data_IF_611889106750
#
_entry.id   IF_611889106750
#
_cell.length_a   1.000
_cell.length_b   1.000
_cell.length_c   1.000
_cell.angle_alpha   90.00
_cell.angle_beta   90.00
_cell.angle_gamma   90.00
#
_symmetry.space_group_name_H-M   'P 1'
#
loop_
_entity.id
_entity.type
_entity.pdbx_description
1 polymer ?
#
# COMPACT_ATOMS: atom_id res chain seq x y z
N UNK A 1 41.14 -5.99 -14.51
CA UNK A 1 39.92 -5.09 -15.35
C UNK A 1 38.42 -5.40 -15.46
N UNK A 2 38.30 -6.62 -15.48
CA UNK A 2 36.91 -7.22 -15.75
C UNK A 2 35.94 -6.79 -14.82
N UNK A 3 36.75 -6.72 -13.46
CA UNK A 3 35.59 -6.03 -12.09
C UNK A 3 35.27 -5.42 -11.90
N UNK A 4 36.27 -3.99 -12.35
CA UNK A 4 36.61 -2.53 -12.36
C UNK A 4 35.28 -1.88 -12.66
N UNK A 5 34.54 -2.51 -13.66
CA UNK A 5 33.60 -1.58 -14.68
C UNK A 5 31.94 -1.71 -14.06
N UNK A 6 31.49 -3.27 -13.29
CA UNK A 6 30.85 -3.49 -12.74
C UNK A 6 31.02 -3.05 -11.71
N UNK A 7 31.58 -2.68 -10.41
CA UNK A 7 32.25 -2.19 -9.42
C UNK A 7 31.64 -0.60 -9.13
N UNK A 8 32.28 -0.28 -10.58
CA UNK A 8 31.58 1.60 -10.55
C UNK A 8 30.42 1.39 -11.02
N UNK A 9 29.77 0.83 -11.56
CA UNK A 9 28.21 1.21 -12.14
C UNK A 9 27.79 0.85 -10.95
N UNK A 10 27.92 -0.31 -9.88
CA UNK A 10 27.26 -0.68 -8.95
C UNK A 10 27.88 0.26 -7.59
N UNK A 11 28.81 1.09 -7.65
CA UNK A 11 28.98 2.48 -6.67
C UNK A 11 28.30 3.11 -6.86
N UNK A 12 28.06 4.12 -8.36
CA UNK A 12 27.39 4.58 -9.38
C UNK A 12 25.88 4.71 -8.63
N UNK A 13 25.00 3.37 -8.84
CA UNK A 13 24.04 3.13 -8.75
C UNK A 13 23.27 3.64 -6.94
N UNK A 14 24.39 2.54 -6.15
CA UNK A 14 24.05 3.17 -4.59
C UNK A 14 24.56 4.14 -4.52
N UNK A 15 25.88 5.48 -4.61
CA UNK A 15 25.37 6.59 -4.16
C UNK A 15 24.40 6.92 -5.05
N UNK A 16 23.65 7.17 -6.18
CA UNK A 16 22.80 7.80 -6.87
C UNK A 16 21.06 7.53 -5.99
N UNK A 17 20.94 6.16 -5.34
CA UNK A 17 20.14 5.53 -4.63
C UNK A 17 20.06 6.38 -3.28
N UNK A 18 21.44 6.36 -2.49
CA UNK A 18 21.32 6.86 -1.36
C UNK A 18 21.30 8.63 -1.51
N UNK A 19 21.06 9.30 -2.61
CA UNK A 19 21.65 10.88 -3.23
C UNK A 19 19.93 11.25 -3.00
N UNK A 20 19.40 9.88 -3.70
CA UNK A 20 18.15 9.92 -3.86
C UNK A 20 17.13 9.76 -3.30
N UNK A 21 17.41 8.58 -1.64
CA UNK A 21 16.89 8.14 -0.80
C UNK A 21 16.03 9.32 -0.35
N UNK A 22 14.69 9.50 -0.05
CA UNK A 22 13.89 10.16 1.47
C UNK A 22 13.07 9.48 2.31
N UNK A 23 14.55 9.01 2.92
CA UNK A 23 13.91 8.10 4.35
C UNK A 23 13.26 9.20 4.96
N UNK A 24 11.82 8.46 5.39
CA UNK A 24 10.97 9.38 6.11
C UNK A 24 10.50 8.71 7.29
N UNK A 25 10.54 9.02 8.44
CA UNK A 25 9.58 8.23 9.38
C UNK A 25 8.40 8.59 9.57
N UNK A 26 7.53 7.31 9.65
CA UNK A 26 6.01 7.67 9.83
C UNK A 26 5.60 7.65 11.34
N UNK A 27 4.83 8.52 11.72
CA UNK A 27 4.50 9.24 12.50
C UNK A 27 3.53 7.96 13.46
N UNK A 28 2.28 7.66 12.86
CA UNK A 28 1.47 6.85 13.37
C UNK A 28 1.18 5.94 12.31
N UNK A 29 1.37 4.66 12.50
CA UNK A 29 0.87 2.84 12.43
C UNK A 29 0.25 2.07 12.61
N UNK A 30 -0.86 1.56 12.07
CA UNK A 30 -2.26 1.43 11.56
C UNK A 30 -1.68 -0.14 11.22
N UNK A 31 -1.22 -1.41 11.77
CA UNK A 31 -1.24 -2.57 11.45
C UNK A 31 -2.21 -3.49 11.55
N UNK A 32 -2.95 -4.25 9.97
CA UNK A 32 -3.74 -5.40 10.27
C UNK A 32 -2.94 -6.63 9.98
N UNK A 33 -2.99 -7.36 11.32
CA UNK A 33 -2.33 -9.28 10.90
C UNK A 33 -3.81 -10.16 10.51
N UNK A 34 -3.22 -10.83 9.81
CA UNK A 34 -4.04 -11.76 9.18
C UNK A 34 -3.71 -13.25 9.90
N UNK A 35 -3.90 -14.08 10.10
CA UNK A 35 -3.79 -15.39 10.87
C UNK A 35 -3.28 -16.88 9.93
N UNK A 36 -2.72 -17.37 10.04
CA UNK A 36 -2.82 -18.60 8.90
C UNK A 36 -3.99 -19.09 9.15
N UNK A 37 -4.53 -19.08 7.54
CA UNK A 37 -3.51 -19.59 6.47
C UNK A 37 -3.18 -18.44 5.46
N UNK A 38 -3.96 -16.82 5.90
CA UNK A 38 -3.76 -16.11 4.69
C UNK A 38 -2.59 -15.42 5.09
N UNK A 39 -1.62 -15.80 5.93
CA UNK A 39 -0.05 -15.38 5.89
C UNK A 39 -0.25 -13.74 6.05
N UNK A 40 -0.91 -12.81 5.98
CA UNK A 40 -1.04 -11.42 5.51
C UNK A 40 -0.56 -10.43 7.12
N UNK A 41 -0.09 -9.03 6.36
CA UNK A 41 0.17 -7.51 6.58
C UNK A 41 -0.68 -6.98 6.29
N UNK A 42 -1.14 -5.80 6.85
CA UNK A 42 -1.77 -4.67 6.08
C UNK A 42 -0.76 -3.59 6.78
N UNK A 43 -0.29 -2.82 6.04
CA UNK A 43 0.26 -1.47 7.14
C UNK A 43 -0.53 -0.19 6.84
N UNK A 44 -0.78 0.32 7.48
CA UNK A 44 -1.57 1.68 7.06
C UNK A 44 -0.68 2.82 7.44
N UNK A 45 0.17 3.24 7.45
CA UNK A 45 1.28 4.55 7.30
C UNK A 45 0.55 5.79 7.56
N UNK A 46 1.01 6.47 8.57
CA UNK A 46 0.56 8.35 8.37
C UNK A 46 1.23 8.97 7.28
N UNK A 47 0.76 9.12 6.35
CA UNK A 47 1.34 10.12 5.14
C UNK A 47 2.36 11.46 5.69
N UNK A 48 3.75 10.71 5.35
CA UNK A 48 4.80 11.72 6.13
C UNK A 48 4.63 13.62 5.19
N UNK A 49 5.00 14.89 6.04
CA UNK A 49 5.07 15.83 5.37
C UNK A 49 5.41 16.07 3.53
N UNK A 50 4.57 16.44 3.12
CA UNK A 50 4.87 16.71 1.56
C UNK A 50 5.24 15.29 0.42
N UNK A 51 4.73 14.12 1.20
CA UNK A 51 4.88 12.93 0.83
C UNK A 51 3.68 12.98 -0.58
N UNK A 52 3.70 13.20 -1.91
CA UNK A 52 3.18 12.93 -2.78
C UNK A 52 3.23 11.93 -4.29
N UNK A 53 2.30 10.76 -4.15
CA UNK A 53 2.86 9.60 -5.03
C UNK A 53 1.47 9.62 -6.03
N UNK A 54 1.63 9.13 -7.01
CA UNK A 54 0.49 8.16 -8.06
C UNK A 54 0.47 6.72 -7.36
N UNK A 55 -0.97 6.55 -7.83
CA UNK A 55 -1.11 5.10 -7.89
C UNK A 55 -0.45 4.35 -8.81
N UNK A 56 -0.32 2.99 -8.21
CA UNK A 56 0.37 2.27 -9.09
C UNK A 56 1.86 2.50 -8.52
N UNK A 57 1.96 3.50 -7.81
CA UNK A 57 3.75 3.36 -7.32
C UNK A 57 4.06 2.44 -6.12
N UNK A 58 5.37 2.35 -6.06
CA UNK A 58 5.88 1.36 -4.71
C UNK A 58 6.65 2.38 -3.81
N UNK A 59 6.63 1.73 -3.08
CA UNK A 59 7.62 2.18 -1.63
C UNK A 59 8.70 1.31 -0.84
N UNK A 60 9.87 1.59 -0.46
CA UNK A 60 10.87 0.75 -0.05
C UNK A 60 10.48 0.83 1.45
N UNK A 61 10.24 -0.34 2.17
CA UNK A 61 9.62 0.03 3.73
C UNK A 61 10.95 -1.19 4.62
N UNK A 62 11.30 -0.24 6.19
CA UNK A 62 12.05 -0.92 6.20
C UNK A 62 11.83 -0.83 7.85
N UNK A 63 12.25 -1.90 8.44
CA UNK A 63 12.20 -2.38 10.10
C UNK A 63 12.80 -2.86 10.61
N UNK A 64 13.60 -1.43 11.49
CA UNK A 64 15.13 -1.84 12.11
C UNK A 64 15.04 -2.63 12.59
N UNK A 65 13.92 -3.30 13.49
CA UNK A 65 13.81 -4.23 14.55
C UNK A 65 13.56 -5.64 14.28
N UNK A 66 13.22 -5.74 12.25
CA UNK A 66 13.37 -7.22 11.96
C UNK A 66 15.02 -6.87 11.32
N UNK A 67 15.20 -6.01 10.67
CA UNK A 67 16.64 -6.03 10.12
C UNK A 67 17.24 -4.42 10.04
N UNK A 68 18.06 -3.72 10.80
CA UNK A 68 19.03 -2.96 10.69
C UNK A 68 19.20 -2.52 8.92
N UNK A 69 19.27 -3.51 7.94
CA UNK A 69 20.10 -2.21 6.80
C UNK A 69 18.97 -2.76 5.63
N UNK A 70 18.47 -3.52 5.45
CA UNK A 70 17.19 -4.55 4.57
C UNK A 70 16.31 -3.28 4.42
N UNK A 71 16.08 -3.03 3.44
CA UNK A 71 14.97 -2.37 2.30
C UNK A 71 14.27 -3.30 1.36
N UNK A 72 12.96 -3.52 1.47
CA UNK A 72 12.16 -4.36 0.88
C UNK A 72 11.11 -3.54 0.21
N UNK A 73 10.70 -3.78 -1.41
CA UNK A 73 9.75 -2.67 -1.72
C UNK A 73 8.22 -3.43 -1.75
N UNK A 74 7.64 -2.54 -1.68
CA UNK A 74 5.74 -3.12 -2.06
C UNK A 74 5.17 -1.60 -2.32
N UNK A 75 4.17 -2.29 -3.29
CA UNK A 75 3.41 -1.37 -4.08
C UNK A 75 2.06 -0.85 -2.92
N UNK A 76 2.51 0.56 -3.01
CA UNK A 76 0.89 1.55 -2.44
C UNK A 76 0.22 0.44 -2.95
N UNK A 77 -1.21 0.47 -2.01
CA UNK A 77 -2.30 0.27 -2.07
C UNK A 77 -3.37 1.39 -1.91
N UNK A 78 -3.06 2.00 -1.07
CA UNK A 78 -3.83 3.45 -0.90
C UNK A 78 -4.04 4.31 -2.34
N UNK A 79 -5.48 5.51 -2.17
CA UNK A 79 -4.94 6.14 -3.60
C UNK A 79 -4.22 7.42 -2.95
N UNK A 80 -3.70 8.66 -3.82
CA UNK A 80 -3.07 9.72 -3.47
C UNK A 80 -3.81 10.55 -2.78
N UNK A 81 -4.98 10.55 -2.95
CA UNK A 81 -5.75 11.43 -2.18
C UNK A 81 -5.84 11.25 -0.76
N UNK A 82 -5.78 9.67 -0.53
CA UNK A 82 -5.75 9.39 0.79
C UNK A 82 -4.62 9.60 2.41
N UNK A 83 -4.96 10.04 2.96
CA UNK A 83 -4.42 10.90 4.23
C UNK A 83 -3.52 9.92 5.06
N UNK A 84 -3.34 8.77 4.22
CA UNK A 84 -2.12 7.67 4.82
C UNK A 84 -2.04 6.70 3.48
N UNK A 85 -0.41 5.96 3.49
CA UNK A 85 0.15 5.33 2.57
C UNK A 85 -0.72 4.05 2.85
N UNK A 86 -0.80 3.11 2.41
CA UNK A 86 -1.39 1.53 2.85
C UNK A 86 -0.32 1.00 2.01
N UNK A 87 -0.13 -0.25 2.57
CA UNK A 87 0.75 -1.41 1.48
C UNK A 87 0.34 -2.78 2.70
N UNK A 88 0.30 -3.78 1.48
CA UNK A 88 -0.45 -4.91 1.56
C UNK A 88 0.98 -6.14 1.38
N UNK A 89 1.03 -7.16 2.59
CA UNK A 89 2.79 -7.77 2.80
C UNK A 89 2.23 -9.10 2.86
N UNK A 90 2.01 -10.02 1.87
CA UNK A 90 2.21 -11.61 2.14
C UNK A 90 3.65 -12.13 3.03
N UNK A 91 3.79 -13.07 3.50
CA UNK A 91 4.78 -13.46 4.45
C UNK A 91 5.11 -14.44 3.87
N UNK A 92 5.75 -14.48 2.46
CA UNK A 92 6.36 -15.15 1.40
C UNK A 92 8.15 -15.50 2.30
N UNK A 93 8.77 -14.73 2.77
CA UNK A 93 10.38 -14.65 2.70
C UNK A 93 10.50 -14.41 4.34
N UNK A 94 11.69 -14.94 4.59
CA UNK A 94 12.83 -14.64 6.09
C UNK A 94 11.87 -13.19 6.60
N UNK A 95 12.43 -12.01 5.71
CA UNK A 95 11.64 -11.05 6.34
C UNK A 95 10.53 -10.25 6.19
N UNK A 96 9.67 -10.92 5.53
CA UNK A 96 8.33 -10.65 5.24
C UNK A 96 7.78 -11.65 6.13
N UNK A 97 8.26 -12.44 7.21
CA UNK A 97 7.69 -13.43 7.72
C UNK A 97 8.15 -12.75 9.15
N UNK A 98 9.11 -12.70 9.33
CA UNK A 98 10.12 -11.60 11.06
C UNK A 98 9.12 -10.58 10.81
N UNK A 99 8.98 -9.37 9.88
CA UNK A 99 8.00 -8.65 10.37
C UNK A 99 6.56 -8.68 10.80
N UNK A 100 5.97 -9.90 9.99
CA UNK A 100 4.99 -10.11 10.38
C UNK A 100 4.93 -10.56 12.08
N UNK A 101 5.64 -11.87 12.29
CA UNK A 101 5.71 -12.17 13.59
C UNK A 101 6.48 -10.88 14.60
N UNK A 102 6.83 -9.95 14.41
CA UNK A 102 6.95 -8.69 15.24
C UNK A 102 5.79 -7.80 15.43
N UNK A 103 4.85 -7.76 14.91
CA UNK A 103 3.43 -7.54 14.64
C UNK A 103 2.67 -7.92 15.74
N UNK A 104 2.64 -9.48 15.20
CA UNK A 104 2.03 -10.64 15.94
C UNK A 104 2.59 -10.27 17.45
N UNK A 105 3.76 -10.27 18.25
CA UNK A 105 4.04 -9.79 19.27
C UNK A 105 3.99 -9.33 19.93
N UNK A 106 3.39 -8.02 19.53
CA UNK A 106 2.96 -6.63 19.80
C UNK A 106 1.33 -6.69 19.75
N UNK A 107 0.64 -7.29 19.33
CA UNK A 107 -0.78 -7.49 19.19
C UNK A 107 -1.20 -8.61 20.47
N UNK A 108 -0.35 -9.33 21.30
CA UNK A 108 -0.79 -10.35 22.30
C UNK A 108 -0.48 -9.93 23.84
N UNK A 109 -1.71 -10.01 24.73
CA UNK A 109 -1.53 -10.89 25.71
C UNK A 109 -1.81 -12.09 25.44
N UNK A 110 -0.82 -13.56 25.67
CA UNK A 110 -1.21 -14.20 25.93
C UNK A 110 -2.00 -14.94 25.96
N UNK A 111 -2.68 -15.80 24.85
CA UNK A 111 -3.83 -16.86 25.12
C UNK A 111 -3.91 -17.76 24.35
N UNK A 112 -3.60 -19.06 23.81
CA UNK A 112 -3.26 -19.87 23.07
C UNK A 112 -4.81 -19.84 21.83
N UNK A 113 -6.17 -19.33 22.19
CA UNK A 113 -7.44 -19.68 22.04
C UNK A 113 -7.80 -18.38 20.61
N UNK A 114 -7.00 -17.47 20.43
CA UNK A 114 -7.07 -16.37 19.57
C UNK A 114 -6.57 -15.97 18.46
N UNK A 115 -6.06 -17.74 17.76
CA UNK A 115 -5.12 -17.39 17.15
C UNK A 115 -5.61 -17.67 15.85
N UNK A 116 -6.90 -17.28 15.23
CA UNK A 116 -8.19 -17.18 14.51
C UNK A 116 -8.44 -15.91 13.94
N UNK A 117 -8.35 -15.02 15.04
CA UNK A 117 -8.93 -13.49 14.74
C UNK A 117 -7.45 -12.31 13.91
N UNK A 118 -8.37 -11.56 13.06
CA UNK A 118 -7.92 -10.53 12.74
C UNK A 118 -7.49 -9.59 13.95
N UNK A 119 -6.12 -9.58 14.08
CA UNK A 119 -5.57 -8.69 15.21
C UNK A 119 -4.89 -6.97 14.62
N UNK A 120 -5.58 -5.89 15.22
CA UNK A 120 -5.73 -5.01 14.97
C UNK A 120 -5.07 -3.98 15.70
N UNK A 121 -3.96 -3.22 15.41
CA UNK A 121 -2.59 -2.47 16.85
C UNK A 121 -2.19 -1.15 15.82
N UNK A 122 -3.01 -0.45 16.55
CA UNK A 122 -2.40 0.90 16.10
C UNK A 122 -1.42 1.69 17.15
N UNK A 123 -0.71 2.71 16.68
CA UNK A 123 0.07 3.21 18.00
C UNK A 123 0.16 5.00 17.03
N UNK A 124 1.27 5.48 17.92
CA UNK A 124 1.55 6.86 17.63
C UNK A 124 3.19 7.07 18.11
N UNK A 125 4.21 7.15 17.23
CA UNK A 125 5.68 7.46 17.69
C UNK A 125 5.68 8.42 18.87
N UNK A 126 4.87 9.54 18.18
CA UNK A 126 5.18 10.65 19.21
C UNK A 126 4.05 10.77 20.34
N UNK A 127 3.07 10.35 20.60
CA UNK A 127 2.24 10.16 22.20
C UNK A 127 2.92 9.37 22.59
N UNK A 128 3.97 10.13 23.50
CA UNK A 128 4.70 9.05 24.19
C UNK A 128 3.42 8.46 25.81
N UNK A 129 3.35 7.03 25.76
CA UNK A 129 2.59 6.29 26.28
C UNK A 129 3.09 5.89 28.08
N UNK A 130 2.18 6.04 28.99
CA UNK A 130 2.61 5.88 30.01
C UNK A 130 3.58 4.87 30.43
N UNK A 131 4.91 4.78 30.69
CA UNK A 131 5.69 3.88 31.34
C UNK A 131 5.12 2.96 32.72
N UNK A 132 3.93 1.64 32.03
CA UNK A 132 3.58 0.74 33.01
C UNK A 132 4.51 -0.36 32.50
N UNK A 133 5.74 -0.96 33.34
CA UNK A 133 6.07 -2.26 33.71
C UNK A 133 6.63 -3.31 32.08
N UNK A 134 8.23 -3.06 31.38
CA UNK A 134 8.31 -3.72 30.65
C UNK A 134 8.42 -3.27 29.38
N UNK A 135 9.08 -2.64 28.81
CA UNK A 135 8.99 -2.37 26.92
C UNK A 135 9.21 -3.46 26.13
N UNK A 136 7.72 -3.68 25.95
CA UNK A 136 7.17 -4.21 24.43
C UNK A 136 7.45 -3.16 23.32
N UNK A 137 8.72 -2.60 22.57
CA UNK A 137 9.04 -2.04 21.54
C UNK A 137 8.33 -2.12 20.60
N UNK A 138 7.35 -1.44 20.16
CA UNK A 138 6.40 -1.32 19.38
C UNK A 138 7.58 -1.40 17.78
N UNK A 139 7.10 -2.03 16.81
CA UNK A 139 8.10 -2.02 15.43
C UNK A 139 8.08 -0.85 14.95
N UNK A 140 9.23 -0.33 14.78
CA UNK A 140 9.36 1.12 13.66
C UNK A 140 9.38 0.64 12.50
N UNK A 141 8.72 2.16 11.99
CA UNK A 141 8.29 1.45 10.40
C UNK A 141 8.80 2.54 9.65
N UNK A 142 10.00 2.27 8.56
CA UNK A 142 10.76 3.53 8.18
C UNK A 142 10.01 3.43 6.32
N UNK A 143 9.87 4.79 5.81
CA UNK A 143 9.59 4.19 4.24
C UNK A 143 10.71 5.34 3.70
N UNK A 144 10.84 4.72 2.17
CA UNK A 144 11.85 5.68 1.30
C UNK A 144 11.20 5.60 -0.12
N UNK A 145 10.53 6.79 -0.89
CA UNK A 145 9.77 7.03 -2.00
C UNK A 145 8.97 7.94 -2.41
N UNK A 146 7.86 8.06 -2.66
CA UNK A 146 7.95 7.31 -4.10
C UNK A 146 8.76 6.59 -4.98
N UNK A 147 8.50 5.81 -5.69
CA UNK A 147 9.16 4.54 -6.87
C UNK A 147 8.55 5.17 -8.28
N UNK A 148 8.63 4.98 -9.41
CA UNK A 148 7.72 4.56 -10.53
C UNK A 148 7.54 3.76 -10.81
N UNK A 149 6.21 3.25 -11.46
CA UNK A 149 5.93 2.07 -11.66
C UNK A 149 5.15 2.27 -13.76
N UNK A 150 5.55 1.14 -13.79
CA UNK A 150 4.66 1.26 -15.56
C UNK A 150 3.07 1.39 -15.79
N UNK A 151 2.49 1.38 -15.14
CA UNK A 151 1.05 1.55 -14.41
C UNK A 151 0.69 2.61 -14.14
N UNK A 152 1.12 4.04 -14.10
CA UNK A 152 0.75 5.22 -13.98
C UNK A 152 0.22 5.87 -14.94
N UNK A 153 0.27 5.51 -16.06
CA UNK A 153 -0.47 6.37 -17.26
C UNK A 153 -1.91 5.58 -17.04
N UNK A 154 -2.57 5.28 -16.29
CA UNK A 154 -3.82 4.80 -16.82
C UNK A 154 -5.01 6.20 -16.54
N UNK A 155 -4.72 7.16 -16.45
CA UNK A 155 -5.89 8.23 -16.62
C UNK A 155 -5.91 8.93 -17.78
N UNK A 156 -4.68 8.66 -18.65
CA UNK A 156 -4.78 8.83 -19.76
C UNK A 156 -5.52 7.94 -21.26
N UNK A 157 -5.86 6.92 -20.42
CA UNK A 157 -7.00 6.08 -21.52
C UNK A 157 -7.83 5.88 -20.87
N UNK A 158 -9.29 6.09 -21.91
CA UNK A 158 -10.70 6.00 -21.84
C UNK A 158 -11.17 4.59 -20.58
N UNK A 159 -10.83 3.74 -21.42
CA UNK A 159 -11.16 1.97 -20.80
C UNK A 159 -9.69 1.32 -20.46
N UNK A 160 -9.82 0.83 -19.41
CA UNK A 160 -8.82 0.24 -18.47
C UNK A 160 -9.16 -1.17 -18.59
N UNK A 161 -7.81 -2.22 -18.86
CA UNK A 161 -8.50 -3.44 -18.40
C UNK A 161 -7.26 -4.06 -17.48
N UNK A 162 -7.38 -3.85 -16.32
CA UNK A 162 -6.18 -4.52 -15.50
C UNK A 162 -6.17 -6.11 -15.02
N UNK A 163 -5.32 -6.50 -15.04
CA UNK A 163 -4.97 -8.16 -15.05
C UNK A 163 -3.86 -8.13 -13.92
N UNK A 164 -4.77 -8.30 -12.63
CA UNK A 164 -3.88 -8.77 -11.75
C UNK A 164 -3.99 -10.61 -11.14
N UNK A 165 -2.68 -11.07 -10.45
CA UNK A 165 -2.35 -12.01 -10.18
C UNK A 165 -1.89 -12.60 -9.14
N UNK A 166 -2.72 -12.93 -7.77
CA UNK A 166 -2.05 -12.71 -6.32
C UNK A 166 -2.01 -11.56 -5.82
N UNK A 167 -0.72 -11.86 -5.08
CA UNK A 167 -0.07 -10.00 -4.02
C UNK A 167 0.22 -9.27 -5.84
N UNK A 168 0.39 -9.40 -7.30
CA UNK A 168 0.31 -8.61 -7.94
C UNK A 168 -0.48 -7.88 -8.24
N UNK A 169 -1.98 -8.13 -7.38
CA UNK A 169 -2.94 -6.89 -7.76
C UNK A 169 -2.90 -5.92 -7.32
N UNK A 170 -2.25 -5.88 -5.94
CA UNK A 170 -1.78 -4.27 -4.97
C UNK A 170 -1.76 -3.22 -5.63
N UNK A 171 -0.84 -2.69 -7.15
CA UNK A 171 -0.97 -1.88 -7.85
C UNK A 171 -1.98 -1.58 -8.42
N UNK A 172 -2.62 -2.38 -9.03
CA UNK A 172 -3.89 -2.09 -9.47
C UNK A 172 -5.14 -1.52 -8.67
N UNK A 173 -4.83 -2.19 -7.17
CA UNK A 173 -6.26 -1.74 -6.31
C UNK A 173 -6.01 -0.51 -6.06
N UNK A 174 -4.73 -0.13 -5.96
CA UNK A 174 -4.54 1.88 -5.56
C UNK A 174 -5.31 2.52 -7.07
N UNK A 175 -4.97 2.04 -8.51
CA UNK A 175 -5.56 2.47 -9.39
C UNK A 175 -7.15 2.76 -9.42
N UNK A 176 -7.90 1.24 -8.88
CA UNK A 176 -9.79 1.33 -8.31
C UNK A 176 -9.89 2.37 -7.75
N UNK A 177 -9.11 2.81 -6.93
CA UNK A 177 -9.11 3.28 -5.43
C UNK A 177 -9.30 5.23 -5.97
N UNK A 178 -8.22 5.47 -6.56
CA UNK A 178 -7.75 6.61 -7.64
C UNK A 178 -9.20 6.90 -8.84
N UNK A 179 -9.62 5.85 -9.40
CA UNK A 179 -10.33 5.62 -10.22
C UNK A 179 -11.87 6.50 -9.34
N UNK A 180 -12.01 5.60 -8.17
CA UNK A 180 -13.27 5.89 -7.64
C UNK A 180 -13.42 7.19 -6.65
N UNK A 181 -12.50 7.51 -6.32
CA UNK A 181 -12.13 8.99 -5.65
C UNK A 181 -12.21 10.19 -6.36
N UNK A 182 -11.83 9.64 -7.94
CA UNK A 182 -12.26 10.59 -8.96
C UNK A 182 -13.26 10.73 -9.61
N UNK A 183 -14.50 9.42 -9.61
CA UNK A 183 -15.39 9.24 -9.84
C UNK A 183 -16.85 9.97 -8.86
N UNK A 184 -16.34 10.09 -7.40
CA UNK A 184 -16.87 11.05 -6.33
C UNK A 184 -17.22 12.60 -6.32
N UNK A 185 -15.88 12.94 -6.86
CA UNK A 185 -16.09 14.58 -7.49
C UNK A 185 -16.57 15.10 -8.44
N UNK A 186 -17.13 14.19 -10.06
CA UNK A 186 -17.67 14.56 -11.23
C UNK A 186 -19.30 14.77 -10.42
N UNK A 187 -19.93 14.67 -9.60
CA UNK A 187 -21.55 14.52 -9.27
C UNK A 187 -21.56 16.13 -9.11
N UNK A 188 -20.97 16.52 -8.17
CA UNK A 188 -20.84 18.11 -7.95
C UNK A 188 -20.70 19.58 -8.11
N UNK A 189 -19.53 19.80 -9.07
CA UNK A 189 -19.06 20.88 -9.19
C UNK A 189 -19.60 21.51 -10.61
N UNK A 190 -20.76 21.17 -11.23
CA UNK A 190 -21.53 21.70 -12.04
C UNK A 190 -22.46 23.04 -11.49
N UNK A 191 -22.73 23.38 -10.29
CA UNK A 191 -23.72 24.12 -9.67
C UNK A 191 -23.18 25.10 -8.62
N UNK A 192 -22.12 25.39 -8.95
CA UNK A 192 -21.35 26.34 -7.74
C UNK A 192 -19.86 26.61 -8.20
N UNK A 193 -19.22 27.31 -8.70
CA UNK A 193 -17.74 27.34 -8.71
C UNK A 193 -17.22 28.72 -9.76
N UNK A 194 -17.12 29.32 -9.75
CA UNK A 194 -16.62 31.04 -10.44
C UNK A 194 -15.32 30.52 -11.09
N UNK A 195 -15.30 31.03 -12.34
CA UNK A 195 -14.37 30.23 -13.13
C UNK A 195 -12.81 31.21 -13.19
N UNK A 196 -12.74 31.40 -11.99
CA UNK A 196 -11.29 31.85 -11.98
C UNK A 196 -10.06 31.03 -11.60
N UNK A 197 -10.61 29.88 -11.20
CA UNK A 197 -9.22 29.41 -10.85
C UNK A 197 -8.69 28.28 -11.72
N UNK A 198 -7.66 28.57 -12.53
CA UNK A 198 -7.15 28.07 -13.87
C UNK A 198 -6.31 26.66 -13.69
N UNK A 199 -6.33 25.66 -12.30
CA UNK A 199 -5.96 24.87 -12.26
C UNK A 199 -6.32 23.80 -12.98
N UNK A 200 -6.40 23.67 -14.30
CA UNK A 200 -6.45 22.43 -15.32
C UNK A 200 -6.50 20.91 -14.53
N UNK A 201 -7.82 21.02 -14.55
CA UNK A 201 -7.91 19.64 -13.75
C UNK A 201 -7.60 18.99 -14.89
N UNK A 202 -6.79 17.42 -14.86
CA UNK A 202 -6.05 16.65 -15.72
C UNK A 202 -7.33 15.72 -15.95
N UNK A 203 -7.49 16.25 -16.89
CA UNK A 203 -8.71 15.41 -17.06
C UNK A 203 -9.02 13.80 -17.70
N UNK A 204 -9.75 13.55 -15.95
CA UNK A 204 -9.69 11.74 -15.67
C UNK A 204 -10.25 11.07 -17.38
N UNK A 205 -9.73 10.66 -17.94
CA UNK A 205 -10.22 10.29 -19.18
C UNK A 205 -11.20 8.84 -18.89
N UNK A 206 -10.78 8.08 -18.07
CA UNK A 206 -11.13 7.09 -17.51
C UNK A 206 -13.48 6.50 -17.30
N UNK A 207 -13.65 6.04 -18.24
CA UNK A 207 -14.83 5.78 -18.20
C UNK A 207 -15.70 4.49 -18.38
N UNK A 208 -14.57 3.50 -18.28
CA UNK A 208 -14.30 1.95 -18.00
C UNK A 208 -13.00 1.29 -17.43
N UNK A 209 -13.12 0.57 -16.58
CA UNK A 209 -12.24 -0.34 -15.76
C UNK A 209 -12.85 -1.73 -15.50
N UNK A 210 -12.00 -2.40 -16.46
CA UNK A 210 -12.05 -4.20 -16.04
C UNK A 210 -11.20 -4.36 -15.31
N UNK A 211 -11.79 -5.43 -14.28
CA UNK A 211 -10.46 -5.63 -13.64
C UNK A 211 -10.63 -6.88 -13.12
N UNK A 212 -9.85 -7.80 -13.54
CA UNK A 212 -9.38 -9.10 -13.06
C UNK A 212 -8.10 -9.78 -12.27
N UNK A 213 -8.51 -10.48 -11.04
CA UNK A 213 -8.25 -10.76 -10.36
C UNK A 213 -8.50 -12.33 -9.76
N UNK A 214 -7.08 -12.83 -10.20
CA UNK A 214 -6.80 -13.88 -10.45
C UNK A 214 -5.97 -14.66 -9.57
N UNK A 215 -6.76 -15.65 -8.26
CA UNK A 215 -5.63 -16.22 -6.99
C UNK A 215 -5.84 -17.49 -7.03
N UNK A 216 -4.70 -18.00 -6.64
CA UNK A 216 -4.89 -19.27 -6.26
C UNK A 216 -5.86 -19.89 -4.70
N UNK A 217 -5.19 -18.51 -3.68
CA UNK A 217 -5.82 -19.19 -2.36
C UNK A 217 -6.78 -18.52 -2.22
N UNK A 218 -7.86 -18.89 -1.50
CA UNK A 218 -8.79 -18.38 -1.13
C UNK A 218 -9.13 -17.38 -0.06
N UNK A 219 -8.35 -17.80 0.54
CA UNK A 219 -7.75 -16.89 1.82
C UNK A 219 -6.95 -15.52 1.44
N UNK A 220 -6.56 -15.28 0.17
CA UNK A 220 -6.51 -14.31 -0.54
C UNK A 220 -7.23 -13.43 -0.77
N UNK A 221 -8.12 -13.81 -1.22
CA UNK A 221 -9.53 -12.95 -1.15
C UNK A 221 -10.21 -11.76 0.07
N UNK A 222 -10.15 -12.22 0.81
CA UNK A 222 -10.19 -11.33 2.39
C UNK A 222 -9.69 -9.92 2.46
N UNK A 223 -8.40 -10.25 1.55
CA UNK A 223 -7.58 -8.98 1.29
C UNK A 223 -8.09 -7.74 1.00
N UNK A 224 -8.59 -7.67 -0.21
CA UNK A 224 -9.71 -6.51 -0.69
C UNK A 224 -11.06 -6.45 -0.72
N UNK A 225 -11.51 -7.38 0.44
CA UNK A 225 -12.60 -7.31 0.47
C UNK A 225 -13.33 -5.94 0.42
N UNK A 226 -13.22 -5.42 1.66
CA UNK A 226 -12.96 -3.72 2.01
C UNK A 226 -12.99 -2.69 1.01
N UNK A 227 -12.42 -3.00 -0.41
CA UNK A 227 -12.10 -2.29 -1.32
C UNK A 227 -13.30 -2.48 -2.22
N UNK A 228 -13.78 -3.74 -2.58
CA UNK A 228 -14.63 -4.43 -3.81
C UNK A 228 -16.21 -4.23 -2.76
N UNK A 229 -15.97 -4.03 -1.39
CA UNK A 229 -17.61 -3.51 -0.96
C UNK A 229 -17.38 -1.74 -0.99
N UNK A 230 -16.56 -1.15 -1.26
CA UNK A 230 -16.12 0.12 -1.53
C UNK A 230 -16.79 0.66 -3.10
N UNK A 231 -15.94 -0.59 -4.03
CA UNK A 231 -16.02 -0.28 -4.97
C UNK A 231 -17.85 -0.81 -5.39
N UNK A 232 -18.07 -1.62 -5.14
CA UNK A 232 -19.73 -2.38 -5.14
C UNK A 232 -20.90 -1.01 -4.67
N UNK A 233 -20.76 0.11 -3.66
CA UNK A 233 -21.22 0.69 -3.28
C UNK A 233 -20.96 1.93 -3.79
N UNK A 234 -20.16 2.55 -4.32
CA UNK A 234 -19.17 3.73 -4.88
C UNK A 234 -20.14 3.73 -6.34
N UNK A 235 -20.01 2.94 -7.15
CA UNK A 235 -19.68 2.63 -8.18
C UNK A 235 -21.31 2.18 -9.11
N UNK A 236 -21.90 3.27 -8.59
CA UNK A 236 -23.71 3.16 -9.05
C UNK A 236 -23.83 2.97 -11.10
N UNK A 237 -22.84 3.87 -11.71
CA UNK A 237 -22.36 3.76 -12.85
C UNK A 237 -21.94 2.62 -13.81
N UNK A 238 -22.04 1.70 -13.15
CA UNK A 238 -21.22 0.42 -13.62
C UNK A 238 -19.55 0.74 -14.38
N UNK A 239 -18.80 2.04 -13.99
CA UNK A 239 -17.84 1.98 -14.51
C UNK A 239 -16.60 0.86 -14.35
N UNK A 240 -16.89 0.28 -12.75
CA UNK A 240 -15.78 -0.56 -12.40
C UNK A 240 -16.56 -1.94 -12.85
N UNK A 241 -16.06 -3.21 -13.77
CA UNK A 241 -16.58 -4.37 -13.29
C UNK A 241 -15.30 -5.18 -13.00
N UNK A 242 -16.30 -5.92 -11.81
CA UNK A 242 -14.56 -6.66 -11.28
C UNK A 242 -15.17 -8.39 -11.56
N UNK A 243 -14.31 -8.90 -11.51
CA UNK A 243 -13.55 -10.31 -11.51
C UNK A 243 -12.84 -10.75 -11.19
N UNK A 244 -13.37 -11.81 -10.39
CA UNK A 244 -12.75 -12.42 -9.16
C UNK A 244 -12.48 -14.00 -9.82
N UNK A 245 -11.18 -14.41 -9.83
CA UNK A 245 -11.15 -16.14 -10.09
C UNK A 245 -10.59 -16.76 -9.01
N UNK A 246 -11.12 -17.60 -8.85
CA UNK A 246 -10.08 -18.68 -7.50
C UNK A 246 -9.83 -19.91 -8.81
N UNK A 247 -8.28 -20.24 -8.27
CA UNK A 247 -8.32 -21.08 -9.56
C UNK A 247 -7.57 -22.73 -8.62
N UNK A 248 -7.88 -23.00 -7.31
CA UNK A 248 -7.93 -24.04 -6.76
C UNK A 248 -9.22 -24.27 -6.00
#
# INVERSE_FOLDING_TARGET
MYLAVPMIVYACERLTRTLRSRVRAVHKVKAVVHPDPAALLSLHLSKPEGFRYKSGQYIFVKCPNVSSFEWHPFSITSAPEDDYVSVHIKAMGDWTKDLRDAFLKVCEPLTEEKKTEILRVEYDHDKAMPTLGGRLKYPTVLIDGPYGAPAQDYKQYETLLLVGLGIGATPMISIIKDIINNMKRLPGDIESGNPSDGSRSSSFRTRRAYFYWITREQESLEWFHGIMDEVAETDKQGVIELHVHCTS
#
